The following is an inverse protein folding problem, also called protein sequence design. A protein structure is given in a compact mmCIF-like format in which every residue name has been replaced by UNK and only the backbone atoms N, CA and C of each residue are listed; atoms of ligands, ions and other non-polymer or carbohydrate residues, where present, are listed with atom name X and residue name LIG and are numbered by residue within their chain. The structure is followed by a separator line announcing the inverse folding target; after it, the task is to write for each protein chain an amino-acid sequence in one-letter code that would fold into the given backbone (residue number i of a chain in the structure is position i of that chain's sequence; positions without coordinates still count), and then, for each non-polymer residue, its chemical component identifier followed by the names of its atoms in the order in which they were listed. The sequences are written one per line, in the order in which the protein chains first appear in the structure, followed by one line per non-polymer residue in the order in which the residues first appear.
data_IF_697915789981
#
_entry.id   IF_697915789981
#
_cell.length_a   1.000
_cell.length_b   1.000
_cell.length_c   1.000
_cell.angle_alpha   90.00
_cell.angle_beta   90.00
_cell.angle_gamma   90.00
#
_symmetry.space_group_name_H-M   'P 1'
#
loop_
_entity.id
_entity.type
_entity.pdbx_description
1 polymer ?
#
# COMPACT_ATOMS: atom_id res chain seq x y z
N UNK A 1 -25.77 7.69 17.15
CA UNK A 1 -24.70 7.03 17.01
C UNK A 1 -24.88 7.15 15.02
N UNK A 2 -23.97 7.88 14.78
CA UNK A 2 -23.52 7.79 13.05
C UNK A 2 -22.76 6.66 12.49
N UNK A 3 -23.57 6.10 11.65
CA UNK A 3 -22.53 4.89 11.44
C UNK A 3 -21.96 5.46 9.34
N UNK A 4 -20.69 5.62 9.79
CA UNK A 4 -20.03 6.18 8.54
C UNK A 4 -19.65 5.32 7.62
N UNK A 5 -19.92 5.09 6.79
CA UNK A 5 -19.79 3.56 5.51
C UNK A 5 -18.43 4.40 5.40
N UNK A 6 -17.42 3.64 5.62
CA UNK A 6 -16.12 3.87 4.57
C UNK A 6 -16.30 3.28 3.69
N UNK A 7 -16.49 3.77 2.54
CA UNK A 7 -16.66 3.78 1.34
C UNK A 7 -15.43 3.93 0.26
N UNK A 8 -13.77 3.24 0.17
CA UNK A 8 -12.47 3.59 -0.21
C UNK A 8 -12.64 3.60 -2.29
N UNK A 9 -12.83 4.80 -2.64
CA UNK A 9 -12.81 4.78 -3.97
C UNK A 9 -11.84 4.60 -4.70
N UNK A 10 -11.26 3.35 -4.97
CA UNK A 10 -9.84 3.36 -5.75
C UNK A 10 -10.39 4.02 -7.11
N UNK A 11 -9.10 4.55 -7.66
CA UNK A 11 -8.70 5.47 -8.52
C UNK A 11 -7.54 5.14 -9.65
N UNK A 12 -7.21 3.49 -10.08
CA UNK A 12 -6.70 2.96 -11.01
C UNK A 12 -5.88 4.21 -11.48
N UNK A 13 -4.94 4.41 -12.00
CA UNK A 13 -4.66 5.51 -13.08
C UNK A 13 -3.42 4.31 -13.72
N UNK A 14 -3.72 3.73 -15.01
CA UNK A 14 -2.40 2.91 -15.34
C UNK A 14 -1.97 3.87 -15.98
N UNK A 15 -0.53 4.29 -15.41
CA UNK A 15 0.42 4.97 -16.05
C UNK A 15 1.40 3.90 -16.68
N UNK A 16 1.59 3.94 -18.07
CA UNK A 16 2.73 3.37 -18.79
C UNK A 16 3.66 4.27 -19.24
N UNK A 17 4.49 4.63 -18.35
CA UNK A 17 5.75 5.84 -19.05
C UNK A 17 7.02 6.29 -17.43
N UNK A 18 8.20 5.53 -17.80
CA UNK A 18 9.57 6.07 -17.40
C UNK A 18 9.33 6.46 -15.92
N UNK A 19 10.38 6.28 -15.58
CA UNK A 19 11.12 6.65 -14.05
C UNK A 19 10.92 8.26 -14.01
N UNK A 20 9.53 7.98 -13.58
CA UNK A 20 9.61 9.74 -12.40
C UNK A 20 9.80 10.08 -11.17
N UNK A 21 11.51 10.21 -10.82
CA UNK A 21 12.24 10.23 -9.66
C UNK A 21 12.05 12.11 -9.52
N UNK A 22 10.68 11.78 -8.54
CA UNK A 22 10.28 12.84 -7.97
C UNK A 22 10.29 12.43 -6.52
N UNK A 23 11.53 13.07 -5.78
CA UNK A 23 12.00 12.60 -4.54
C UNK A 23 11.54 13.81 -3.48
N UNK A 24 10.59 13.77 -2.73
CA UNK A 24 10.22 14.66 -1.79
C UNK A 24 9.88 14.51 -0.37
N UNK A 25 10.65 14.40 0.80
CA UNK A 25 10.80 14.22 1.91
C UNK A 25 9.96 13.20 2.68
N UNK A 26 10.34 12.92 3.69
CA UNK A 26 10.53 11.67 4.36
C UNK A 26 10.46 10.38 4.48
N UNK A 27 11.79 9.80 3.95
CA UNK A 27 12.00 8.40 3.55
C UNK A 27 11.94 7.21 4.92
N UNK A 28 10.99 7.25 5.02
CA UNK A 28 10.23 6.45 6.38
C UNK A 28 10.05 5.18 5.45
N UNK A 29 11.27 4.71 4.95
CA UNK A 29 10.85 2.71 4.91
C UNK A 29 9.79 2.05 5.45
N UNK A 30 8.91 1.59 4.99
CA UNK A 30 7.70 1.03 5.94
C UNK A 30 8.88 -0.34 6.62
N UNK A 31 8.60 -0.56 8.02
CA UNK A 31 9.03 -1.52 8.87
C UNK A 31 8.01 -2.68 8.65
N UNK A 32 8.13 -3.94 8.13
CA UNK A 32 7.44 -5.18 8.63
C UNK A 32 7.05 -5.62 10.03
N UNK A 33 6.24 -5.61 10.32
CA UNK A 33 6.10 -5.91 11.92
C UNK A 33 5.34 -7.16 12.07
N UNK A 34 4.16 -7.89 10.88
CA UNK A 34 4.38 -9.48 11.11
C UNK A 34 4.43 -10.00 9.89
N UNK A 35 4.30 -10.97 9.38
CA UNK A 35 4.30 -12.15 7.99
C UNK A 35 3.89 -13.64 8.32
N UNK A 36 3.08 -13.88 7.60
CA UNK A 36 2.99 -15.69 7.56
C UNK A 36 3.53 -15.96 5.85
N UNK A 37 4.99 -15.99 5.69
CA UNK A 37 5.33 -16.06 4.40
C UNK A 37 6.36 -16.87 3.87
N UNK A 38 6.24 -18.46 4.75
CA UNK A 38 7.31 -19.46 5.16
C UNK A 38 7.98 -19.48 3.95
N UNK A 39 7.03 -19.46 2.68
CA UNK A 39 7.36 -20.16 1.73
C UNK A 39 8.14 -18.98 0.70
N UNK A 40 8.16 -17.53 1.19
CA UNK A 40 8.93 -16.92 0.65
C UNK A 40 8.34 -16.54 -0.27
N UNK A 41 7.33 -16.48 -0.77
CA UNK A 41 6.30 -16.09 -1.79
C UNK A 41 6.26 -14.87 -2.35
N UNK A 42 6.30 -14.04 -1.15
CA UNK A 42 5.94 -12.50 -1.34
C UNK A 42 7.50 -12.03 -0.81
N UNK A 43 8.53 -12.35 -1.26
CA UNK A 43 9.85 -11.50 -0.26
C UNK A 43 10.73 -10.55 -1.15
N UNK A 44 10.35 -11.08 -2.41
CA UNK A 44 10.94 -9.99 -3.18
C UNK A 44 9.52 -8.44 -4.15
N UNK A 45 8.84 -8.87 -3.45
CA UNK A 45 7.54 -7.77 -3.14
C UNK A 45 7.60 -6.48 -2.77
N UNK A 46 8.12 -5.44 -3.31
CA UNK A 46 8.57 -4.29 -2.18
C UNK A 46 7.13 -3.18 -2.24
N UNK A 47 6.77 -2.74 -1.06
CA UNK A 47 6.08 -1.27 -1.16
C UNK A 47 7.16 -0.31 -1.14
N UNK A 48 7.04 0.38 -1.49
CA UNK A 48 7.30 1.55 -1.76
C UNK A 48 7.47 2.58 -0.36
N UNK A 49 7.82 3.66 -0.11
CA UNK A 49 7.27 4.38 1.39
C UNK A 49 6.20 5.38 0.42
N UNK A 50 4.78 5.28 1.21
CA UNK A 50 3.44 5.79 0.41
C UNK A 50 3.87 6.97 0.46
N UNK A 51 3.06 8.11 -0.32
CA UNK A 51 2.96 9.51 -0.37
C UNK A 51 1.84 10.14 0.45
N UNK A 52 1.18 11.00 1.11
CA UNK A 52 0.09 11.41 1.95
C UNK A 52 -0.07 12.72 1.32
N UNK A 53 -1.19 12.66 0.10
CA UNK A 53 -1.91 14.35 -0.42
C UNK A 53 -3.02 14.71 0.53
N UNK A 54 -3.01 15.72 0.68
CA UNK A 54 -4.48 16.46 1.61
C UNK A 54 -5.54 16.58 0.40
N UNK A 55 -6.43 16.01 1.09
CA UNK A 55 -7.90 16.24 -0.20
C UNK A 55 -8.46 17.11 0.93
N UNK A 56 -9.48 17.85 0.34
CA UNK A 56 -10.63 18.99 0.84
C UNK A 56 -11.58 18.23 1.99
N UNK A 57 -11.96 16.62 1.65
CA UNK A 57 -12.58 15.62 2.71
C UNK A 57 -11.59 14.50 3.40
N UNK A 58 -10.41 14.46 3.04
CA UNK A 58 -9.40 13.93 3.66
C UNK A 58 -8.42 13.14 3.19
N UNK A 59 -7.57 12.51 3.02
CA UNK A 59 -6.26 11.88 2.56
C UNK A 59 -6.66 11.12 1.30
N UNK A 60 -5.64 11.54 0.12
CA UNK A 60 -5.32 10.29 -1.04
C UNK A 60 -3.75 9.39 -0.40
N UNK A 61 -3.57 8.29 -0.56
CA UNK A 61 -2.33 7.86 -0.55
C UNK A 61 -2.02 7.42 -1.76
N UNK A 62 -0.70 8.03 -2.14
CA UNK A 62 -0.17 7.10 -3.66
C UNK A 62 0.62 5.70 -2.80
N UNK A 63 0.22 4.88 -3.90
CA UNK A 63 1.06 3.48 -3.51
C UNK A 63 1.92 3.38 -4.41
N UNK A 64 3.14 2.69 -4.52
CA UNK A 64 3.74 2.09 -5.37
C UNK A 64 4.23 0.64 -4.84
N UNK A 65 4.18 0.07 -5.77
CA UNK A 65 4.60 -1.82 -5.28
C UNK A 65 5.24 -2.44 -6.73
N UNK A 66 6.69 -2.95 -5.92
CA UNK A 66 7.35 -3.60 -7.14
C UNK A 66 7.67 -4.53 -7.10
N UNK A 67 7.82 -5.47 -8.16
CA UNK A 67 8.23 -6.85 -7.83
C UNK A 67 10.32 -6.66 -8.44
N UNK A 68 10.96 -6.75 -7.20
CA UNK A 68 12.32 -6.50 -7.88
C UNK A 68 12.90 -7.91 -7.59
N UNK A 69 12.02 -9.32 -7.68
CA UNK A 69 12.21 -10.73 -8.00
C UNK A 69 12.48 -10.92 -9.50
N UNK A 70 13.43 -12.57 -9.85
CA UNK A 70 13.34 -13.04 -10.96
C UNK A 70 12.20 -13.65 -11.32
N UNK A 71 11.39 -13.80 -10.75
CA UNK A 71 10.11 -14.94 -11.30
C UNK A 71 8.75 -13.52 -10.84
N UNK A 72 7.57 -14.14 -12.12
CA UNK A 72 6.43 -13.40 -11.84
C UNK A 72 5.35 -13.74 -10.51
N UNK A 73 5.48 -12.53 -9.20
CA UNK A 73 4.46 -12.75 -8.56
C UNK A 73 3.04 -12.71 -8.90
N UNK A 74 2.36 -13.78 -8.92
CA UNK A 74 0.61 -13.98 -9.18
C UNK A 74 -0.05 -13.71 -7.93
N UNK A 75 -1.13 -13.12 -8.50
CA UNK A 75 -2.41 -13.75 -7.42
C UNK A 75 -2.55 -12.28 -6.28
N UNK A 76 -1.55 -11.70 -6.10
CA UNK A 76 -1.15 -10.90 -5.04
C UNK A 76 -2.25 -9.64 -5.08
N UNK A 77 -2.68 -9.75 -3.91
CA UNK A 77 -3.62 -8.42 -3.51
C UNK A 77 -2.31 -7.78 -2.65
N UNK A 78 -2.95 -6.35 -2.81
CA UNK A 78 -2.44 -5.12 -1.37
C UNK A 78 -3.87 -4.82 -0.76
N UNK A 79 -3.61 -4.95 0.44
CA UNK A 79 -4.44 -4.20 1.85
C UNK A 79 -4.11 -3.09 2.48
N UNK A 80 -4.73 -2.17 2.67
CA UNK A 80 -5.27 -0.85 3.60
C UNK A 80 -5.48 -0.99 4.78
N UNK A 81 -5.45 -1.12 6.12
CA UNK A 81 -6.23 -1.23 7.23
C UNK A 81 -5.57 0.33 7.78
N UNK A 82 -6.82 0.80 8.95
CA UNK A 82 -6.91 2.01 9.66
C UNK A 82 -7.33 1.07 10.84
N UNK A 83 -7.02 0.95 11.83
CA UNK A 83 -7.18 0.97 13.68
C UNK A 83 -7.91 -0.64 13.06
N UNK A 84 -7.03 -1.39 12.55
CA UNK A 84 -7.78 -2.93 12.42
C UNK A 84 -8.43 -2.77 11.36
N UNK A 85 -9.21 -2.04 10.84
CA UNK A 85 -10.36 -2.12 9.65
C UNK A 85 -9.99 -1.86 8.16
N UNK A 86 -9.89 -2.80 7.56
CA UNK A 86 -9.43 -3.09 6.64
C UNK A 86 -10.60 -1.47 5.57
N UNK A 87 -9.76 -0.60 5.37
CA UNK A 87 -9.96 0.33 4.19
C UNK A 87 -10.15 0.27 2.61
N UNK A 88 -9.53 -0.66 2.03
CA UNK A 88 -9.04 -1.12 0.61
C UNK A 88 -8.41 -2.04 0.18
N UNK A 89 -8.87 -2.90 -0.63
CA UNK A 89 -8.25 -3.96 -1.00
C UNK A 89 -8.35 -3.61 -3.18
N UNK A 90 -6.36 -3.79 -3.03
CA UNK A 90 -6.36 -4.07 -4.50
C UNK A 90 -5.95 -5.09 -5.21
N UNK A 91 -6.85 -6.02 -5.95
CA UNK A 91 -5.51 -7.10 -6.92
C UNK A 91 -4.73 -6.46 -7.53
N UNK A 92 -3.56 -6.82 -7.50
CA UNK A 92 -2.73 -6.01 -8.40
C UNK A 92 -2.42 -6.99 -9.78
N UNK A 93 -2.24 -6.70 -10.68
CA UNK A 93 -1.97 -7.26 -12.08
C UNK A 93 -0.72 -8.73 -11.67
N UNK A 94 -0.71 -9.63 -13.00
CA UNK A 94 0.90 -10.33 -12.64
C UNK A 94 1.90 -9.67 -12.32
N UNK A 95 2.47 -9.46 -11.35
CA UNK A 95 3.64 -9.07 -11.31
C UNK A 95 5.17 -9.29 -11.82
N UNK A 96 5.13 -9.11 -12.88
CA UNK A 96 6.78 -9.73 -13.91
C UNK A 96 7.49 -9.10 -12.60
N UNK A 97 8.79 -9.78 -13.46
CA UNK A 97 10.32 -9.30 -13.06
C UNK A 97 10.98 -7.84 -13.58
N UNK A 98 10.85 -6.80 -12.20
CA UNK A 98 11.00 -5.57 -12.34
C UNK A 98 9.76 -4.78 -12.50
N UNK A 99 8.53 -5.33 -12.61
CA UNK A 99 7.04 -4.90 -12.93
C UNK A 99 7.01 -3.43 -11.84
N UNK A 100 6.56 -2.74 -11.83
CA UNK A 100 6.14 -1.78 -10.91
C UNK A 100 4.48 -1.40 -11.15
N UNK A 101 3.81 -1.11 -9.66
CA UNK A 101 2.32 -0.87 -9.75
C UNK A 101 2.17 0.61 -9.18
N UNK A 102 1.55 1.11 -9.69
CA UNK A 102 1.46 2.38 -8.75
C UNK A 102 -0.23 2.79 -9.01
N UNK A 103 -1.12 3.04 -7.71
CA UNK A 103 -2.25 3.00 -7.65
C UNK A 103 -2.31 4.33 -6.67
N UNK A 104 -3.41 4.74 -6.30
CA UNK A 104 -4.00 5.84 -5.23
C UNK A 104 -5.44 5.41 -4.39
N UNK A 105 -5.66 5.47 -3.19
CA UNK A 105 -6.37 5.24 -2.25
C UNK A 105 -6.88 6.28 -1.40
N UNK A 106 -8.19 7.09 -1.76
CA UNK A 106 -8.86 8.12 -0.94
C UNK A 106 -9.39 7.44 0.11
N UNK A 107 -8.69 8.24 1.73
CA UNK A 107 -9.23 7.85 2.55
C UNK A 107 -10.49 9.08 3.23
N UNK A 108 -11.62 9.46 3.02
CA UNK A 108 -12.41 10.21 3.07
C UNK A 108 -12.85 10.66 4.71
N UNK A 109 -11.30 10.40 5.42
CA UNK A 109 -11.20 10.63 6.73
C UNK A 109 -10.10 11.65 6.76
N UNK A 110 -10.17 12.96 8.43
CA UNK A 110 -9.11 13.35 8.19
C UNK A 110 -8.17 12.48 9.23
N UNK A 111 -7.04 12.11 8.56
CA UNK A 111 -5.99 11.58 9.10
C UNK A 111 -4.97 12.33 8.64
N UNK A 112 -4.82 12.73 10.84
CA UNK A 112 -3.54 13.58 11.52
C UNK A 112 -2.30 12.95 11.09
N UNK A 113 -0.94 13.31 11.62
CA UNK A 113 0.17 12.84 11.71
C UNK A 113 0.26 11.86 12.30
N UNK A 114 -0.78 11.92 13.42
CA UNK A 114 -0.50 11.01 14.40
C UNK A 114 -1.32 9.62 14.02
N UNK A 115 -2.04 9.96 13.41
CA UNK A 115 -2.77 8.91 13.07
C UNK A 115 -2.58 7.95 11.87
N UNK A 116 -1.43 8.37 11.28
CA UNK A 116 -0.83 7.71 10.42
C UNK A 116 0.04 6.40 10.98
N UNK A 117 0.36 6.30 12.41
CA UNK A 117 0.73 5.48 13.25
C UNK A 117 0.11 3.96 13.20
N UNK A 118 -1.31 4.66 13.02
CA UNK A 118 -2.65 2.85 12.88
C UNK A 118 -2.81 2.95 11.17
N UNK A 119 -1.98 3.11 10.62
CA UNK A 119 -2.01 2.43 9.22
C UNK A 119 -1.50 1.53 9.12
N UNK A 120 -1.68 0.22 8.81
CA UNK A 120 -1.25 -1.04 8.52
C UNK A 120 -1.26 -1.48 6.70
N UNK A 121 -0.39 -1.41 5.98
CA UNK A 121 0.01 -1.79 4.72
C UNK A 121 0.16 -3.82 4.65
N UNK A 122 -0.87 -4.12 3.69
CA UNK A 122 -0.66 -5.71 3.86
C UNK A 122 -0.25 -6.19 2.16
N UNK A 123 0.25 -6.97 1.90
CA UNK A 123 0.71 -7.71 0.54
C UNK A 123 0.21 -9.21 1.23
N UNK A 124 -0.58 -9.60 0.08
CA UNK A 124 -1.30 -10.97 0.62
C UNK A 124 -1.55 -11.77 -0.87
N UNK A 125 -0.99 -13.32 -0.73
CA UNK A 125 -1.30 -14.04 -1.62
C UNK A 125 -1.87 -15.54 -1.12
N UNK A 126 -3.16 -15.66 -1.36
CA UNK A 126 -3.65 -16.85 -0.52
C UNK A 126 -3.84 -16.58 1.26
N UNK A 127 -3.15 -17.85 1.78
CA UNK A 127 -3.29 -18.06 2.95
C UNK A 127 -1.78 -16.58 3.13
N UNK A 128 -0.92 -16.65 2.66
CA UNK A 128 0.50 -15.54 2.43
C UNK A 128 0.63 -14.45 2.52
N UNK A 129 1.00 -13.55 4.05
CA UNK A 129 1.05 -12.39 3.94
C UNK A 129 2.34 -11.59 4.33
N UNK A 130 2.54 -10.64 4.02
CA UNK A 130 3.51 -9.37 4.51
C UNK A 130 2.79 -8.25 5.00
N UNK A 131 2.66 -7.87 6.36
CA UNK A 131 2.15 -6.42 6.94
C UNK A 131 2.97 -5.46 7.46
N UNK A 132 2.96 -4.35 7.07
CA UNK A 132 4.00 -3.23 7.11
C UNK A 132 3.39 -2.23 7.64
N UNK A 133 4.11 -1.04 8.47
CA UNK A 133 3.92 -0.16 9.33
C UNK A 133 4.86 1.12 8.78
N UNK A 134 4.33 2.32 8.87
CA UNK A 134 5.19 3.61 9.06
C UNK A 134 6.00 3.32 10.56
N UNK A 135 7.36 4.12 9.97
CA UNK A 135 8.16 3.93 11.48
C UNK A 135 7.62 4.85 12.35
N UNK A 136 7.80 4.99 13.44
CA UNK A 136 7.00 5.59 14.82
C UNK A 136 8.60 6.78 15.17
N UNK A 137 8.35 8.03 15.06
CA UNK A 137 9.17 8.97 15.29
C UNK A 137 8.64 9.91 16.58
#
# INVERSE_FOLDING_TARGET
MKWNYITGVVCAFMLFAGQVHAQVEGTDSLQMVMYHDEANELKEMVICPPVFCSLPDGKRVKMKICNDGEETVRKVSFCLFYKKKRLCKVRLPHMQKGATYEFAVNIHEKLSRKDRENLEFELKKGSCYRMYKLPIH
#
